data_IF_828576893803
#
_entry.id   IF_828576893803
#
_cell.length_a   1.000
_cell.length_b   1.000
_cell.length_c   1.000
_cell.angle_alpha   90.00
_cell.angle_beta   90.00
_cell.angle_gamma   90.00
#
_symmetry.space_group_name_H-M   'P 1'
#
loop_
_entity.id
_entity.type
_entity.pdbx_description
1 polymer ?
#
# COMPACT_ATOMS: atom_id res chain seq x y z
N UNK A 1 -63.68 -9.58 50.59
CA UNK A 1 -62.79 -8.95 50.32
C UNK A 1 -61.31 -9.86 50.08
N UNK A 2 -61.60 -10.92 49.39
CA UNK A 2 -60.51 -11.71 49.55
C UNK A 2 -60.02 -12.52 48.23
N UNK A 3 -60.52 -11.77 46.87
CA UNK A 3 -60.18 -12.58 45.51
C UNK A 3 -59.64 -11.61 45.14
N UNK A 4 -59.36 -9.78 44.97
CA UNK A 4 -58.31 -9.20 44.52
C UNK A 4 -57.26 -9.27 44.76
N UNK A 5 -56.67 -10.01 45.99
CA UNK A 5 -55.07 -9.81 46.46
C UNK A 5 -54.24 -11.16 45.50
N UNK A 6 -55.25 -11.92 45.53
CA UNK A 6 -54.56 -13.20 45.32
C UNK A 6 -53.85 -13.30 43.34
N UNK A 7 -55.05 -12.62 42.61
CA UNK A 7 -54.46 -12.01 41.37
C UNK A 7 -53.31 -10.97 41.40
N UNK A 8 -53.16 -10.33 41.91
CA UNK A 8 -52.11 -9.15 42.22
C UNK A 8 -50.51 -9.90 42.25
N UNK A 9 -50.52 -10.60 42.93
CA UNK A 9 -49.15 -11.26 43.85
C UNK A 9 -49.05 -12.29 42.61
N UNK A 10 -49.65 -12.81 41.86
CA UNK A 10 -49.58 -14.47 40.74
C UNK A 10 -49.11 -13.43 39.34
N UNK A 11 -49.84 -11.93 39.34
CA UNK A 11 -49.15 -11.00 37.82
C UNK A 11 -47.94 -10.75 37.89
N UNK A 12 -47.64 -10.19 39.33
CA UNK A 12 -46.14 -10.02 39.92
C UNK A 12 -45.02 -10.80 39.73
N UNK A 13 -45.48 -11.95 40.27
CA UNK A 13 -44.67 -13.24 40.03
C UNK A 13 -44.35 -13.23 37.92
N UNK A 14 -45.26 -13.37 37.78
CA UNK A 14 -45.22 -13.98 36.33
C UNK A 14 -44.36 -12.59 35.72
N UNK A 15 -44.44 -11.52 36.44
CA UNK A 15 -43.75 -10.54 35.66
C UNK A 15 -42.15 -10.43 35.82
N UNK A 16 -41.78 -10.09 36.98
CA UNK A 16 -40.87 -10.61 37.61
C UNK A 16 -39.96 -12.01 36.96
N UNK A 17 -40.60 -12.85 37.11
CA UNK A 17 -40.04 -14.03 36.11
C UNK A 17 -40.05 -13.95 34.49
N UNK A 18 -40.73 -13.67 33.86
CA UNK A 18 -40.34 -12.43 32.08
C UNK A 18 -38.63 -11.94 32.35
N UNK A 19 -38.91 -10.55 33.66
CA UNK A 19 -37.77 -9.90 33.42
C UNK A 19 -36.70 -10.37 33.72
N UNK A 20 -36.56 -11.59 35.05
CA UNK A 20 -35.10 -12.60 34.93
C UNK A 20 -34.81 -12.94 33.82
N UNK A 21 -35.55 -13.77 33.52
CA UNK A 21 -35.14 -14.40 32.14
C UNK A 21 -35.03 -13.94 30.83
N UNK A 22 -35.40 -12.59 30.63
CA UNK A 22 -35.45 -11.90 29.66
C UNK A 22 -33.97 -11.35 29.99
N UNK A 23 -33.61 -10.60 31.29
CA UNK A 23 -32.31 -10.40 31.55
C UNK A 23 -30.80 -11.57 31.21
N UNK A 24 -31.51 -13.02 31.49
CA UNK A 24 -30.56 -13.71 31.79
C UNK A 24 -30.33 -14.44 29.80
N UNK A 25 -31.78 -14.28 29.24
CA UNK A 25 -30.96 -14.29 27.74
C UNK A 25 -30.37 -13.36 27.23
N UNK A 26 -30.67 -11.97 27.41
CA UNK A 26 -30.00 -10.94 26.89
C UNK A 26 -28.08 -11.27 27.25
N UNK A 27 -28.00 -11.44 28.68
CA UNK A 27 -26.19 -11.89 29.33
C UNK A 27 -26.11 -13.24 28.83
N UNK A 28 -26.69 -14.01 28.53
CA UNK A 28 -25.99 -15.16 27.69
C UNK A 28 -25.83 -15.20 25.79
N UNK A 29 -26.92 -14.35 25.64
CA UNK A 29 -26.38 -13.77 24.07
C UNK A 29 -25.43 -12.62 23.97
N UNK A 30 -25.03 -12.02 24.72
CA UNK A 30 -23.82 -10.61 25.06
C UNK A 30 -22.56 -11.35 25.70
N UNK A 31 -22.69 -12.99 26.22
CA UNK A 31 -21.19 -13.77 26.75
C UNK A 31 -20.99 -14.79 25.37
N UNK A 32 -21.72 -15.14 24.50
CA UNK A 32 -22.28 -15.86 23.42
C UNK A 32 -21.34 -14.95 22.30
N UNK A 33 -21.97 -13.64 21.89
CA UNK A 33 -21.52 -13.18 20.85
C UNK A 33 -19.66 -12.62 20.78
N UNK A 34 -19.66 -12.52 21.98
CA UNK A 34 -17.94 -11.90 21.61
C UNK A 34 -17.17 -12.88 21.74
N UNK A 35 -17.60 -14.05 22.40
CA UNK A 35 -17.01 -15.82 22.48
C UNK A 35 -17.04 -16.38 20.65
N UNK A 36 -18.10 -16.21 19.88
CA UNK A 36 -17.76 -17.03 18.60
C UNK A 36 -17.59 -15.92 17.59
N UNK A 37 -17.61 -14.54 17.73
CA UNK A 37 -16.84 -13.36 17.13
C UNK A 37 -15.35 -13.66 17.26
N UNK A 38 -14.64 -13.93 18.45
CA UNK A 38 -13.49 -14.20 18.75
C UNK A 38 -12.70 -15.48 18.10
N UNK A 39 -13.87 -16.74 18.19
CA UNK A 39 -13.67 -18.53 17.31
C UNK A 39 -13.62 -18.14 16.05
N UNK A 40 -14.63 -17.16 15.54
CA UNK A 40 -14.36 -17.31 14.04
C UNK A 40 -13.07 -16.05 13.06
N UNK A 41 -13.19 -15.18 14.22
CA UNK A 41 -11.69 -14.36 13.62
C UNK A 41 -10.39 -15.85 13.32
N UNK A 42 -10.12 -16.47 14.93
CA UNK A 42 -9.02 -17.30 15.46
C UNK A 42 -8.92 -18.07 13.99
N UNK A 43 -10.44 -18.72 13.55
CA UNK A 43 -10.28 -19.44 12.13
C UNK A 43 -10.11 -18.84 10.89
N UNK A 44 -10.36 -17.47 10.75
CA UNK A 44 -10.21 -16.88 9.84
C UNK A 44 -8.47 -16.81 9.89
N UNK A 45 -8.02 -16.34 10.99
CA UNK A 45 -6.56 -16.05 10.74
C UNK A 45 -5.37 -17.42 10.82
N UNK A 46 -6.54 -18.87 11.25
CA UNK A 46 -5.96 -20.43 11.03
C UNK A 46 -5.92 -20.35 9.29
N UNK A 47 -6.88 -20.25 8.21
CA UNK A 47 -7.03 -20.03 7.48
C UNK A 47 -6.20 -19.40 6.68
N UNK A 48 -5.97 -18.52 6.99
CA UNK A 48 -4.92 -17.09 6.49
C UNK A 48 -3.71 -17.36 6.52
N UNK A 49 -3.48 -18.06 7.66
CA UNK A 49 -1.76 -18.46 7.99
C UNK A 49 -1.02 -19.31 6.64
N UNK A 50 -1.30 -20.03 6.05
CA UNK A 50 -0.50 -20.83 5.48
C UNK A 50 -0.33 -19.75 3.92
N UNK A 51 -1.35 -19.02 2.99
CA UNK A 51 -1.22 -17.58 2.41
C UNK A 51 -0.40 -16.66 2.76
N UNK A 52 -0.49 -16.51 3.97
CA UNK A 52 0.52 -15.59 4.58
C UNK A 52 2.02 -16.10 4.47
N UNK A 53 2.28 -17.03 5.11
CA UNK A 53 3.96 -17.67 4.86
C UNK A 53 4.14 -18.02 3.86
N UNK A 54 3.53 -18.66 2.56
CA UNK A 54 3.51 -18.72 1.47
C UNK A 54 4.03 -17.16 0.74
N UNK A 55 3.03 -16.45 0.98
CA UNK A 55 3.34 -14.86 0.47
C UNK A 55 5.33 -14.19 1.25
N UNK A 56 5.29 -14.79 2.35
CA UNK A 56 6.53 -14.33 3.10
C UNK A 56 7.66 -15.04 2.55
N UNK A 57 7.57 -16.63 1.98
CA UNK A 57 8.75 -16.94 0.93
C UNK A 57 8.58 -16.45 -0.12
N UNK A 58 8.05 -16.08 -1.11
CA UNK A 58 8.24 -15.79 -2.21
C UNK A 58 8.75 -14.11 -1.81
N UNK A 59 8.24 -13.40 -0.91
CA UNK A 59 8.76 -12.19 -0.80
C UNK A 59 10.50 -12.55 0.03
N UNK A 60 10.76 -13.32 0.49
CA UNK A 60 12.26 -13.94 0.75
C UNK A 60 13.02 -14.73 -0.65
N UNK A 61 12.24 -15.30 -1.75
CA UNK A 61 12.77 -15.16 -2.51
C UNK A 61 13.03 -14.09 -3.78
N UNK A 62 12.12 -13.30 -3.80
CA UNK A 62 12.58 -12.03 -4.33
C UNK A 62 13.53 -11.00 -4.15
N UNK A 63 13.79 -11.00 -3.20
CA UNK A 63 14.80 -10.82 -2.27
C UNK A 63 15.98 -11.01 -2.37
N UNK A 64 16.23 -12.40 -2.01
CA UNK A 64 17.20 -13.51 -2.38
C UNK A 64 17.59 -13.02 -3.79
N UNK A 65 16.92 -13.03 -4.70
CA UNK A 65 16.74 -12.90 -6.19
C UNK A 65 17.73 -11.46 -6.45
N UNK A 66 17.51 -10.79 -5.84
CA UNK A 66 17.81 -9.22 -6.26
C UNK A 66 18.92 -8.89 -5.46
N UNK A 67 19.38 -9.35 -4.08
CA UNK A 67 20.27 -8.65 -3.34
C UNK A 67 21.89 -10.07 -2.89
N UNK A 68 21.10 -10.90 -3.12
CA UNK A 68 22.05 -12.42 -2.71
C UNK A 68 22.53 -12.49 -4.19
N UNK A 69 22.34 -13.13 -4.85
CA UNK A 69 22.41 -13.26 -6.39
C UNK A 69 23.64 -12.21 -6.87
N UNK A 70 23.36 -10.56 -7.06
CA UNK A 70 24.15 -10.17 -7.68
C UNK A 70 25.22 -9.48 -6.46
N UNK A 71 25.47 -9.98 -5.09
CA UNK A 71 26.09 -9.53 -3.94
C UNK A 71 27.51 -9.03 -4.07
N UNK A 72 28.39 -10.38 -4.82
CA UNK A 72 29.48 -10.12 -5.25
C UNK A 72 30.35 -9.25 -6.47
N UNK A 73 28.74 -9.35 -7.30
CA UNK A 73 29.28 -7.95 -8.32
C UNK A 73 29.55 -6.94 -7.99
N UNK A 74 28.77 -6.13 -6.82
CA UNK A 74 28.60 -5.03 -6.42
C UNK A 74 29.15 -4.68 -5.05
N UNK A 75 29.73 -5.45 -3.92
CA UNK A 75 30.22 -5.22 -3.37
C UNK A 75 31.81 -5.93 -3.29
N UNK A 76 32.42 -5.14 -3.74
CA UNK A 76 33.86 -5.73 -4.25
C UNK A 76 35.06 -6.26 -3.39
N UNK A 77 35.51 -6.97 -3.37
CA UNK A 77 36.77 -7.27 -2.32
C UNK A 77 37.69 -6.13 -1.84
N UNK A 78 37.94 -4.72 -2.41
CA UNK A 78 38.42 -3.74 -2.38
C UNK A 78 37.68 -2.53 -1.21
N UNK A 79 36.55 -3.02 -1.09
CA UNK A 79 35.40 -2.19 -0.05
C UNK A 79 34.56 -1.48 -1.01
N UNK A 80 35.06 -1.43 -2.18
CA UNK A 80 34.23 -0.20 -3.26
C UNK A 80 32.95 -1.00 -3.75
N UNK A 81 31.67 0.24 -3.55
CA UNK A 81 30.15 -0.66 -3.82
C UNK A 81 30.31 0.00 -4.96
N UNK A 82 30.08 -0.83 -6.25
CA UNK A 82 29.56 -0.84 -7.77
C UNK A 82 28.40 -0.85 -8.01
N UNK A 83 27.85 0.65 -8.10
CA UNK A 83 26.52 0.97 -8.68
C UNK A 83 26.49 0.41 -10.11
N UNK A 84 25.36 0.00 -10.59
CA UNK A 84 25.02 -0.69 -12.04
C UNK A 84 24.34 0.75 -12.78
N UNK A 85 25.03 0.62 -13.96
CA UNK A 85 24.52 1.62 -15.07
C UNK A 85 25.38 3.22 -14.67
N UNK A 86 24.43 3.92 -15.00
CA UNK A 86 25.11 5.11 -15.13
C UNK A 86 23.98 5.67 -13.73
N UNK A 87 22.58 5.78 -14.18
CA UNK A 87 21.38 7.00 -13.67
C UNK A 87 21.99 6.23 -11.80
N UNK A 88 22.08 5.27 -11.47
CA UNK A 88 22.45 4.99 -10.03
C UNK A 88 23.64 5.75 -9.74
N UNK A 89 24.91 5.67 -10.56
CA UNK A 89 25.85 6.68 -9.55
C UNK A 89 25.32 8.30 -9.97
N UNK A 90 24.65 8.83 -10.24
CA UNK A 90 23.92 10.03 -10.59
C UNK A 90 22.65 10.33 -9.12
N UNK A 91 22.20 9.40 -9.08
CA UNK A 91 21.44 9.49 -7.89
C UNK A 91 22.20 9.66 -6.43
N UNK A 92 23.47 8.28 -6.54
CA UNK A 92 24.29 8.05 -4.83
C UNK A 92 24.67 9.54 -5.01
N UNK A 93 25.26 10.28 -6.03
CA UNK A 93 25.79 11.81 -6.13
C UNK A 93 24.46 12.75 -5.67
N UNK A 94 23.56 12.82 -5.68
CA UNK A 94 22.36 13.58 -5.60
C UNK A 94 22.02 13.39 -3.73
N UNK A 95 21.99 12.21 -3.71
CA UNK A 95 22.20 11.66 -1.95
C UNK A 95 23.19 12.42 -1.59
N UNK A 96 24.66 12.22 -1.76
CA UNK A 96 25.21 13.11 -1.25
C UNK A 96 25.68 14.34 -0.94
N UNK A 97 24.99 14.79 -1.68
CA UNK A 97 25.03 16.17 -2.02
C UNK A 97 23.74 16.73 -0.89
N UNK A 98 22.78 15.92 -1.23
CA UNK A 98 21.41 16.13 -0.19
C UNK A 98 22.13 16.24 1.12
N UNK A 99 22.74 14.59 1.73
CA UNK A 99 22.77 14.45 3.60
C UNK A 99 23.71 15.98 3.66
N UNK A 100 24.77 16.72 2.67
CA UNK A 100 25.72 17.62 3.34
C UNK A 100 24.52 19.22 3.19
N UNK A 101 23.45 19.42 3.16
CA UNK A 101 22.29 20.43 3.03
C UNK A 101 21.30 19.84 3.61
N UNK A 102 20.80 18.81 4.28
CA UNK A 102 19.23 17.83 4.67
C UNK A 102 18.57 18.91 5.48
N UNK A 103 17.34 18.97 5.05
CA UNK A 103 16.64 18.65 4.14
C UNK A 103 16.56 19.07 2.55
N UNK A 104 17.60 20.41 1.84
CA UNK A 104 17.22 21.06 0.89
C UNK A 104 18.33 20.20 -0.24
N UNK A 105 17.84 19.74 -1.20
CA UNK A 105 17.63 19.16 -2.87
C UNK A 105 18.55 20.01 -3.35
N UNK A 106 19.38 19.69 -4.53
CA UNK A 106 19.71 20.71 -5.29
C UNK A 106 18.65 20.46 -6.28
N UNK A 107 18.81 21.67 -7.47
CA UNK A 107 17.69 21.57 -8.18
C UNK A 107 18.14 21.54 -9.58
N UNK A 108 20.47 22.44 -9.52
CA UNK A 108 20.49 22.37 -10.81
C UNK A 108 22.00 22.02 -10.36
N UNK A 109 22.47 20.96 -11.02
CA UNK A 109 24.32 20.56 -10.98
C UNK A 109 24.72 21.65 -11.84
N UNK A 110 25.91 22.08 -11.40
CA UNK A 110 27.03 22.40 -11.81
C UNK A 110 28.27 22.02 -12.32
N UNK A 111 28.46 20.58 -12.05
CA UNK A 111 29.58 19.88 -12.14
C UNK A 111 29.23 18.64 -13.87
N UNK A 112 27.70 18.84 -13.87
CA UNK A 112 27.82 17.92 -14.76
C UNK A 112 27.66 19.07 -16.30
N UNK A 113 28.12 18.44 -17.36
CA UNK A 113 27.86 19.23 -19.06
C UNK A 113 28.59 20.54 -18.69
N UNK A 114 29.90 20.51 -18.28
CA UNK A 114 30.93 21.93 -18.44
C UNK A 114 30.96 22.35 -19.90
N UNK A 115 30.75 23.61 -20.16
CA UNK A 115 30.54 24.83 -19.05
C UNK A 115 29.02 24.92 -18.07
N UNK A 116 28.32 24.48 -18.74
CA UNK A 116 26.52 24.43 -18.55
C UNK A 116 25.96 24.28 -17.50
N UNK A 117 26.19 23.07 -17.10
CA UNK A 117 25.18 22.51 -15.91
C UNK A 117 24.29 21.95 -16.22
N UNK A 118 23.24 20.94 -15.44
CA UNK A 118 22.02 20.72 -16.23
C UNK A 118 20.69 20.70 -14.77
N UNK A 119 19.78 21.40 -15.20
CA UNK A 119 18.52 21.00 -14.37
C UNK A 119 18.58 19.25 -13.76
N UNK A 120 18.11 19.50 -12.56
CA UNK A 120 17.91 18.09 -11.95
C UNK A 120 16.36 17.51 -12.37
N UNK A 121 16.19 16.91 -13.43
CA UNK A 121 14.97 16.15 -14.17
C UNK A 121 14.41 14.91 -12.87
N UNK A 122 15.08 13.94 -11.95
CA UNK A 122 14.76 13.52 -11.12
C UNK A 122 13.81 13.81 -9.87
N UNK A 123 12.89 13.02 -10.22
CA UNK A 123 11.70 13.45 -8.83
C UNK A 123 12.77 13.23 -7.35
N UNK A 124 12.59 13.90 -6.13
CA UNK A 124 12.77 14.05 -4.95
C UNK A 124 12.96 13.43 -3.80
N UNK A 125 11.63 12.61 -4.17
CA UNK A 125 11.28 11.48 -3.20
C UNK A 125 12.01 10.14 -3.12
N UNK A 126 13.05 9.94 -4.17
CA UNK A 126 13.46 8.43 -4.24
C UNK A 126 14.82 8.70 -3.88
N UNK A 127 16.05 9.60 -3.43
CA UNK A 127 17.02 10.36 -3.28
C UNK A 127 16.33 10.69 -1.74
N UNK A 128 15.64 11.53 -1.29
CA UNK A 128 15.39 11.75 -0.20
C UNK A 128 15.18 10.41 0.88
N UNK A 129 14.19 9.33 0.42
CA UNK A 129 13.92 8.61 1.12
C UNK A 129 15.32 7.76 1.62
N UNK A 130 16.38 7.64 0.51
CA UNK A 130 17.79 7.00 0.62
C UNK A 130 18.00 7.68 1.94
N UNK A 131 18.46 9.00 1.61
CA UNK A 131 19.20 10.07 2.68
C UNK A 131 18.33 9.98 4.12
N UNK A 132 17.11 10.15 4.64
CA UNK A 132 16.18 9.73 5.66
C UNK A 132 16.81 8.60 5.79
N UNK A 133 16.44 7.09 5.29
CA UNK A 133 16.92 5.76 5.98
C UNK A 133 18.53 5.81 6.29
N UNK A 134 19.03 6.82 5.72
CA UNK A 134 20.92 6.54 6.07
C UNK A 134 20.83 7.33 7.24
N UNK A 135 20.23 8.59 7.23
CA UNK A 135 20.28 9.19 8.78
C UNK A 135 19.58 8.45 10.06
N UNK A 136 18.34 7.51 9.90
CA UNK A 136 17.94 6.91 10.78
C UNK A 136 19.45 5.68 10.77
N UNK A 137 19.49 5.04 10.25
CA UNK A 137 20.60 4.24 10.09
C UNK A 137 21.94 4.62 11.02
N UNK A 138 22.49 5.49 10.62
CA UNK A 138 23.42 6.16 10.95
C UNK A 138 23.35 6.98 12.43
N UNK A 139 22.37 6.80 12.98
CA UNK A 139 21.42 7.97 14.19
C UNK A 139 21.88 9.35 14.16
N UNK A 140 21.66 9.61 13.11
CA UNK A 140 21.76 11.11 12.92
C UNK A 140 23.17 11.48 11.83
N UNK A 141 24.26 10.46 12.00
CA UNK A 141 25.58 10.73 11.15
C UNK A 141 26.08 9.45 10.25
N UNK A 142 25.16 9.40 9.45
CA UNK A 142 25.94 8.48 8.33
C UNK A 142 27.27 8.43 7.61
N UNK A 143 28.17 7.62 8.07
CA UNK A 143 29.25 7.93 7.05
C UNK A 143 29.02 7.13 5.91
N UNK A 144 29.56 7.92 4.55
CA UNK A 144 29.46 7.65 2.98
C UNK A 144 29.26 6.38 2.73
N UNK A 145 30.33 5.40 3.21
CA UNK A 145 30.34 4.18 3.07
C UNK A 145 28.48 3.31 3.59
N UNK A 146 27.97 3.83 4.57
CA UNK A 146 26.77 3.63 4.98
C UNK A 146 25.70 3.83 4.17
N UNK A 147 26.01 5.12 3.44
CA UNK A 147 24.27 5.71 2.80
C UNK A 147 24.91 4.62 1.54
N UNK A 148 26.17 4.26 0.74
CA UNK A 148 26.47 3.85 -0.26
C UNK A 148 25.56 2.55 -0.13
N UNK A 149 25.75 1.46 0.75
CA UNK A 149 25.33 0.47 1.54
C UNK A 149 23.84 0.63 1.06
N UNK A 150 23.60 1.55 2.41
CA UNK A 150 21.61 1.85 1.52
C UNK A 150 20.99 2.19 0.56
N UNK A 151 22.12 2.61 -0.40
CA UNK A 151 21.37 3.31 -1.60
C UNK A 151 21.65 1.78 -2.54
N UNK A 152 22.56 1.06 -1.96
CA UNK A 152 22.46 -0.52 -2.94
C UNK A 152 21.74 -1.60 -2.44
N UNK A 153 21.00 -1.26 -1.07
CA UNK A 153 19.94 -2.54 -1.22
C UNK A 153 18.68 -1.57 -1.28
N UNK A 154 18.33 -0.37 -1.36
CA UNK A 154 17.43 0.24 -1.46
C UNK A 154 16.23 -0.27 -2.59
N UNK A 155 16.82 -0.57 -4.22
CA UNK A 155 16.29 -1.19 -4.99
C UNK A 155 15.52 -2.75 -4.84
N UNK A 156 16.31 -2.88 -4.42
CA UNK A 156 16.14 -4.86 -4.20
C UNK A 156 15.22 -4.59 -2.95
N UNK A 157 15.10 -4.17 -2.05
CA UNK A 157 14.13 -4.08 -1.16
C UNK A 157 13.00 -3.52 -1.67
N UNK A 158 13.02 -2.50 -2.47
CA UNK A 158 11.38 -2.02 -3.36
C UNK A 158 11.15 -2.74 -4.13
N UNK A 159 11.68 -3.47 -5.09
CA UNK A 159 11.82 -4.82 -5.91
C UNK A 159 10.66 -6.29 -5.36
N UNK A 160 11.33 -6.27 -4.10
CA UNK A 160 10.69 -7.13 -3.32
C UNK A 160 9.09 -7.11 -2.71
N UNK A 161 9.66 -5.80 -2.35
CA UNK A 161 7.87 -5.14 -1.97
C UNK A 161 6.52 -5.31 -2.82
N UNK A 162 7.33 -4.69 -4.53
CA UNK A 162 6.17 -5.14 -5.37
C UNK A 162 4.83 -6.41 -5.27
N UNK A 163 5.86 -7.44 -4.67
CA UNK A 163 4.92 -8.69 -4.34
C UNK A 163 3.80 -8.66 -3.66
N UNK A 164 3.86 -7.40 -2.63
CA UNK A 164 2.55 -7.30 -1.73
C UNK A 164 1.71 -6.65 -2.74
N UNK A 165 1.73 -5.85 -3.01
CA UNK A 165 0.42 -5.09 -3.91
C UNK A 165 -0.13 -5.96 -5.36
N UNK A 166 0.84 -6.63 -5.44
CA UNK A 166 0.35 -7.67 -7.00
C UNK A 166 -0.44 -8.79 -6.27
N UNK A 167 0.14 -9.46 -4.92
CA UNK A 167 -0.69 -10.77 -4.54
C UNK A 167 -2.04 -10.57 -3.90
N UNK A 168 -2.57 -9.17 -3.69
CA UNK A 168 -3.33 -8.52 -3.14
C UNK A 168 -4.12 -8.05 -4.61
N UNK A 169 -3.92 -7.16 -5.40
CA UNK A 169 -4.41 -7.22 -6.61
C UNK A 169 -5.16 -8.46 -7.40
N UNK A 170 -4.24 -9.16 -7.57
CA UNK A 170 -4.70 -11.00 -7.83
C UNK A 170 -5.82 -11.69 -6.74
N UNK A 171 -5.60 -11.51 -5.51
CA UNK A 171 -6.38 -11.78 -4.62
C UNK A 171 -8.24 -11.33 -4.74
N UNK A 172 -7.79 -10.51 -5.21
CA UNK A 172 -9.16 -9.37 -5.40
C UNK A 172 -9.84 -9.96 -6.67
N UNK A 173 -8.86 -9.68 -7.71
CA UNK A 173 -9.33 -9.90 -8.60
C UNK A 173 -10.08 -11.44 -8.86
N UNK A 174 -9.36 -12.76 -8.14
CA UNK A 174 -10.38 -14.02 -8.27
C UNK A 174 -10.27 -14.63 -6.66
N UNK A 175 -9.17 -15.16 -6.59
CA UNK A 175 -8.87 -15.70 -5.45
C UNK A 175 -7.44 -15.65 -4.79
N UNK A 176 -7.05 -15.95 -3.29
CA UNK A 176 -6.20 -16.00 -2.57
C UNK A 176 -4.83 -17.16 -3.68
N UNK A 177 -5.10 -18.21 -4.38
CA UNK A 177 -4.44 -18.70 -5.37
C UNK A 177 -3.72 -18.01 -6.02
N UNK A 178 -4.30 -17.27 -7.10
CA UNK A 178 -3.96 -16.33 -8.12
C UNK A 178 -3.20 -14.99 -7.52
N UNK A 179 -3.48 -14.61 -6.51
CA UNK A 179 -2.75 -13.97 -5.65
C UNK A 179 -1.55 -14.27 -5.19
N UNK A 180 -1.10 -15.28 -5.09
CA UNK A 180 -0.25 -16.25 -4.98
C UNK A 180 0.67 -16.34 -6.25
N UNK A 181 0.19 -16.97 -7.23
CA UNK A 181 0.59 -17.22 -8.51
C UNK A 181 1.03 -15.87 -9.09
N UNK A 182 0.40 -14.44 -9.35
CA UNK A 182 0.94 -13.24 -9.12
C UNK A 182 2.41 -12.87 -8.81
N UNK A 183 1.99 -12.91 -7.53
CA UNK A 183 3.31 -12.84 -6.52
C UNK A 183 4.68 -13.79 -6.75
N UNK A 184 4.58 -14.67 -7.50
CA UNK A 184 5.50 -15.65 -7.72
C UNK A 184 6.06 -15.23 -9.39
N UNK A 185 5.11 -14.81 -9.71
CA UNK A 185 5.56 -14.92 -11.15
C UNK A 185 6.46 -13.03 -11.07
N UNK A 186 5.91 -12.23 -10.51
CA UNK A 186 6.57 -11.06 -10.51
C UNK A 186 7.70 -10.93 -9.46
N UNK A 187 8.19 -11.66 -8.68
CA UNK A 187 8.93 -12.06 -7.99
C UNK A 187 10.21 -12.24 -8.59
N UNK A 188 10.17 -13.41 -10.23
CA UNK A 188 11.08 -14.00 -10.48
C UNK A 188 10.98 -13.51 -12.00
N UNK A 189 9.87 -12.91 -11.99
CA UNK A 189 9.73 -12.47 -13.82
C UNK A 189 11.61 -11.34 -14.58
N UNK A 190 11.83 -11.64 -15.40
CA UNK A 190 13.25 -11.57 -15.87
C UNK A 190 12.89 -10.09 -16.66
N UNK A 191 14.29 -9.56 -17.07
CA UNK A 191 13.41 -8.58 -18.15
C UNK A 191 14.13 -7.02 -17.36
N UNK A 192 13.23 -5.77 -17.79
CA UNK A 192 13.78 -4.39 -16.88
C UNK A 192 13.39 -4.36 -15.79
N UNK A 193 12.38 -5.08 -15.20
CA UNK A 193 11.83 -5.00 -14.04
C UNK A 193 13.29 -5.31 -13.17
N UNK A 194 13.21 -6.62 -13.46
CA UNK A 194 14.27 -7.76 -12.58
C UNK A 194 15.47 -6.74 -12.81
N UNK A 195 16.23 -6.56 -13.60
CA UNK A 195 17.73 -5.99 -13.68
C UNK A 195 17.61 -4.20 -13.27
N UNK A 196 16.51 -3.68 -13.02
CA UNK A 196 16.37 -2.33 -12.92
C UNK A 196 16.10 -2.15 -11.29
N UNK A 197 16.05 -3.00 -10.74
CA UNK A 197 15.84 -3.83 -8.95
C UNK A 197 16.60 -4.57 -8.50
N UNK A 198 17.71 -5.17 -9.18
CA UNK A 198 18.96 -5.43 -8.37
C UNK A 198 19.08 -4.94 -7.30
N UNK A 199 19.90 -5.40 -6.72
CA UNK A 199 21.16 -4.50 -5.79
C UNK A 199 22.46 -3.98 -6.47
N UNK A 200 22.27 -2.80 -6.28
CA UNK A 200 23.20 -1.95 -6.68
C UNK A 200 22.72 -0.79 -8.19
N UNK A 201 21.26 -1.01 -8.24
CA UNK A 201 20.94 -0.39 -9.46
C UNK A 201 20.00 0.79 -8.81
N UNK A 202 20.79 1.70 -8.24
CA UNK A 202 20.08 2.50 -7.28
C UNK A 202 19.43 3.81 -8.34
N UNK A 203 18.03 3.55 -9.14
CA UNK A 203 17.30 4.33 -9.51
C UNK A 203 15.67 4.41 -9.45
N UNK A 204 15.35 5.13 -9.97
CA UNK A 204 13.67 5.04 -9.49
C UNK A 204 12.85 4.68 -9.80
N UNK A 205 13.05 3.62 -10.93
CA UNK A 205 12.07 2.95 -11.69
C UNK A 205 11.49 1.59 -10.94
N UNK A 206 11.81 1.12 -10.16
CA UNK A 206 11.40 0.40 -8.92
C UNK A 206 10.58 1.08 -8.13
N UNK A 207 10.73 2.25 -7.88
CA UNK A 207 9.69 2.92 -7.12
C UNK A 207 8.69 3.33 -7.90
N UNK A 208 8.52 3.71 -9.08
CA UNK A 208 7.98 4.21 -9.77
C UNK A 208 6.85 2.67 -10.25
N UNK A 209 7.71 1.28 -10.18
CA UNK A 209 6.41 0.34 -9.96
C UNK A 209 5.67 -0.10 -8.93
N UNK A 210 6.47 -0.25 -7.51
CA UNK A 210 6.21 -0.18 -5.95
C UNK A 210 4.64 0.77 -6.73
N UNK A 211 5.30 2.01 -6.48
CA UNK A 211 3.84 3.03 -6.11
C UNK A 211 3.10 2.86 -7.20
N UNK A 212 2.90 2.90 -8.14
CA UNK A 212 1.51 2.62 -9.57
C UNK A 212 0.53 1.28 -8.97
N UNK A 213 1.50 0.24 -8.86
CA UNK A 213 1.11 -0.87 -8.64
C UNK A 213 -0.30 -0.75 -7.11
N UNK A 214 0.51 -0.02 -6.02
CA UNK A 214 0.06 0.54 -4.50
C UNK A 214 -1.09 1.20 -4.97
N UNK A 215 -0.89 2.52 -6.12
CA UNK A 215 -1.97 3.34 -6.58
C UNK A 215 -3.35 2.48 -6.78
N UNK A 216 -2.95 1.39 -8.21
CA UNK A 216 -4.16 0.66 -8.19
C UNK A 216 -4.62 -0.37 -7.22
N UNK A 217 -3.87 -0.71 -6.55
CA UNK A 217 -4.53 -1.67 -5.68
C UNK A 217 -5.24 -0.72 -4.62
N UNK A 218 -5.01 0.21 -4.13
CA UNK A 218 -5.96 1.14 -3.54
C UNK A 218 -7.02 1.47 -4.00
N UNK A 219 -6.62 2.09 -5.76
CA UNK A 219 -7.85 2.27 -5.74
C UNK A 219 -8.66 1.39 -6.36
N UNK A 220 -8.80 0.39 -6.56
CA UNK A 220 -9.38 -1.50 -7.05
C UNK A 220 -10.20 -1.45 -5.65
N UNK A 221 -9.64 -1.36 -4.50
CA UNK A 221 -10.03 -1.16 -2.99
C UNK A 221 -11.02 -0.54 -2.94
N UNK A 222 -10.87 0.81 -3.45
CA UNK A 222 -12.15 1.94 -2.76
C UNK A 222 -13.44 1.67 -3.96
N UNK A 223 -12.74 1.74 -4.91
CA UNK A 223 -14.20 1.12 -6.07
C UNK A 223 -14.86 0.27 -5.82
N UNK A 224 -14.45 -1.45 -5.36
CA UNK A 224 -14.91 -1.91 -4.75
C UNK A 224 -15.66 -2.04 -3.94
N UNK A 225 -14.77 -1.46 -2.32
CA UNK A 225 -15.50 -1.12 -1.17
C UNK A 225 -17.02 -0.07 -1.70
N UNK A 226 -16.88 0.97 -2.25
CA UNK A 226 -17.58 1.88 -2.34
C UNK A 226 -18.93 1.44 -2.95
N UNK A 227 -18.55 0.15 -4.24
CA UNK A 227 -19.58 -0.36 -5.18
C UNK A 227 -20.11 -1.35 -3.88
N UNK A 228 -19.76 -2.50 -3.09
CA UNK A 228 -20.12 -3.08 -2.15
C UNK A 228 -21.01 -2.08 -1.13
N UNK A 229 -20.88 -1.40 -0.78
CA UNK A 229 -21.67 -0.12 -0.05
C UNK A 229 -22.99 0.42 -0.67
N UNK A 230 -22.87 0.67 -1.40
CA UNK A 230 -23.64 1.40 -2.58
C UNK A 230 -23.56 2.79 -2.37
N UNK A 231 -22.40 3.40 -2.27
CA UNK A 231 -21.95 4.53 -1.99
C UNK A 231 -22.69 5.52 -3.08
N UNK A 232 -23.59 6.80 -2.19
CA UNK A 232 -24.20 7.68 -3.32
C UNK A 232 -23.58 9.03 -1.97
N UNK A 233 -24.05 10.31 -3.16
CA UNK A 233 -23.58 11.90 -2.38
C UNK A 233 -24.65 11.71 -1.17
N UNK A 234 -25.68 11.24 -1.21
CA UNK A 234 -26.49 11.66 -0.03
C UNK A 234 -25.93 10.50 1.29
N UNK A 235 -24.97 9.50 1.13
CA UNK A 235 -24.47 9.34 2.72
C UNK A 235 -23.39 10.27 3.05
N UNK A 236 -22.79 11.29 2.29
CA UNK A 236 -21.78 11.76 2.61
C UNK A 236 -21.43 12.51 4.27
N UNK A 237 -22.64 12.65 4.48
CA UNK A 237 -22.89 13.05 5.47
C UNK A 237 -23.61 12.87 6.97
N UNK A 238 -24.20 11.18 6.62
CA UNK A 238 -25.26 10.17 7.46
C UNK A 238 -24.76 9.37 7.60
N UNK A 239 -23.62 8.91 7.07
CA UNK A 239 -23.35 6.72 7.57
C UNK A 239 -21.85 7.05 7.37
N UNK A 240 -20.73 7.32 8.32
CA UNK A 240 -19.53 7.35 8.41
C UNK A 240 -18.86 5.61 8.17
N UNK A 241 -19.72 4.69 8.41
CA UNK A 241 -19.68 3.52 7.78
C UNK A 241 -19.40 3.09 6.76
N UNK A 242 -20.28 3.78 6.25
CA UNK A 242 -20.29 3.40 4.83
C UNK A 242 -19.12 4.24 3.91
N UNK A 243 -18.62 5.38 4.28
CA UNK A 243 -18.00 5.94 3.65
C UNK A 243 -16.23 5.66 3.92
N UNK A 244 -15.85 5.41 4.79
CA UNK A 244 -14.86 5.13 5.95
C UNK A 244 -13.67 4.34 5.10
N UNK A 245 -14.24 3.28 4.19
CA UNK A 245 -13.27 2.41 3.38
C UNK A 245 -13.39 2.72 2.35
N UNK A 246 -14.28 3.05 1.47
CA UNK A 246 -14.35 3.25 -0.06
C UNK A 246 -13.15 4.99 -0.21
N UNK A 247 -13.30 5.88 0.98
CA UNK A 247 -12.71 7.17 0.50
C UNK A 247 -11.46 6.95 1.54
N UNK A 248 -11.19 6.00 2.32
CA UNK A 248 -9.48 5.70 3.21
C UNK A 248 -8.77 5.35 2.17
N UNK A 249 -9.34 4.32 1.19
CA UNK A 249 -8.73 3.72 0.41
C UNK A 249 -8.13 4.43 -0.83
N UNK A 250 -9.88 5.68 -1.20
CA UNK A 250 -9.50 6.55 -1.99
C UNK A 250 -7.89 7.33 -2.02
N UNK A 251 -7.83 7.98 -0.33
CA UNK A 251 -7.18 9.03 0.13
C UNK A 251 -5.26 8.04 0.17
N UNK A 252 -5.20 6.57 0.55
CA UNK A 252 -4.16 5.74 0.52
C UNK A 252 -4.02 5.80 -1.45
N UNK A 253 -4.59 5.54 -2.23
CA UNK A 253 -4.84 5.54 -3.87
C UNK A 253 -3.91 7.25 -4.05
N UNK A 254 -4.20 7.99 -3.57
CA UNK A 254 -3.82 9.28 -3.30
C UNK A 254 -2.53 9.73 -3.69
N UNK A 255 -2.22 9.23 -1.82
CA UNK A 255 -0.85 9.46 -1.72
C UNK A 255 -0.52 8.43 -2.01
N UNK A 256 -0.03 7.34 -2.27
CA UNK A 256 0.27 6.40 -3.46
C UNK A 256 1.20 7.06 -4.97
N UNK A 257 0.09 7.64 -5.14
CA UNK A 257 0.29 8.65 -6.56
C UNK A 257 0.98 9.67 -6.38
N UNK A 258 0.85 10.52 -5.38
CA UNK A 258 1.27 11.93 -4.86
C UNK A 258 2.61 11.09 -5.13
N UNK A 259 3.36 10.23 -4.00
CA UNK A 259 4.45 9.75 -3.64
C UNK A 259 5.08 9.30 -5.06
N UNK A 260 4.24 8.10 -6.29
CA UNK A 260 5.10 8.43 -7.74
C UNK A 260 5.14 9.52 -7.97
N UNK A 261 4.15 10.99 -8.32
CA UNK A 261 4.67 11.90 -8.96
C UNK A 261 5.97 12.30 -8.26
N UNK A 262 6.29 12.39 -6.60
CA UNK A 262 7.46 12.64 -6.68
C UNK A 262 8.59 12.21 -6.65
N UNK A 263 8.30 10.39 -7.02
CA UNK A 263 9.73 9.89 -7.75
C UNK A 263 9.75 10.24 -9.34
N UNK A 264 8.78 10.53 -10.27
CA UNK A 264 9.22 10.38 -11.46
C UNK A 264 8.28 11.37 -12.24
N UNK A 265 8.85 12.54 -13.09
CA UNK A 265 7.37 13.41 -13.76
C UNK A 265 6.71 12.75 -14.87
N UNK A 266 7.11 12.21 -14.91
CA UNK A 266 7.02 11.39 -15.86
C UNK A 266 5.18 10.27 -15.71
N UNK A 267 4.84 10.53 -14.05
CA UNK A 267 3.98 9.89 -13.31
C UNK A 267 2.59 10.42 -14.27
N UNK A 268 2.28 12.21 -14.36
CA UNK A 268 1.08 12.27 -14.61
C UNK A 268 0.33 11.41 -16.14
N UNK A 269 1.07 10.84 -16.74
CA UNK A 269 0.80 9.37 -17.90
C UNK A 269 0.00 8.74 -17.26
N UNK A 270 0.48 8.10 -16.18
CA UNK A 270 -0.08 6.85 -15.26
C UNK A 270 -1.83 7.65 -14.76
N UNK A 271 -2.05 8.98 -14.30
CA UNK A 271 -2.89 9.49 -13.85
C UNK A 271 -4.02 9.55 -14.85
N UNK A 272 -3.77 10.25 -16.18
CA UNK A 272 -4.20 10.14 -17.45
C UNK A 272 -4.73 8.56 -18.28
N UNK A 273 -4.35 7.46 -17.48
CA UNK A 273 -4.47 6.07 -17.98
C UNK A 273 -5.71 6.13 -16.54
N UNK A 274 -5.54 6.44 -15.54
CA UNK A 274 -6.59 6.56 -14.61
C UNK A 274 -7.81 6.81 -15.05
N UNK A 275 -7.87 8.33 -15.45
CA UNK A 275 -8.70 8.80 -15.33
C UNK A 275 -9.49 8.75 -16.66
N UNK A 276 -8.77 8.17 -18.04
CA UNK A 276 -9.82 7.44 -18.97
C UNK A 276 -10.34 5.74 -18.97
N UNK A 277 -9.77 5.50 -18.10
CA UNK A 277 -10.70 4.47 -17.16
C UNK A 277 -11.25 4.28 -16.86
N UNK A 278 -11.50 5.27 -16.06
CA UNK A 278 -12.79 5.64 -15.09
C UNK A 278 -13.64 6.40 -15.94
N UNK A 279 -13.55 7.11 -16.99
CA UNK A 279 -14.58 7.38 -17.82
C UNK A 279 -15.16 6.14 -18.58
N UNK A 280 -14.20 5.19 -19.09
CA UNK A 280 -14.66 4.17 -19.64
C UNK A 280 -15.79 3.07 -18.33
N UNK A 281 -15.55 3.09 -17.40
CA UNK A 281 -15.91 2.35 -16.41
C UNK A 281 -17.79 3.16 -16.25
N UNK A 282 -17.28 4.42 -16.14
CA UNK A 282 -18.45 5.49 -15.69
C UNK A 282 -19.31 5.62 -17.16
N UNK A 283 -19.11 5.18 -18.38
CA UNK A 283 -19.87 4.81 -19.53
C UNK A 283 -20.65 3.79 -19.23
N UNK A 284 -19.75 2.62 -19.25
CA UNK A 284 -19.58 1.10 -18.99
C UNK A 284 -21.03 1.00 -17.57
N UNK A 285 -21.31 1.58 -16.90
CA UNK A 285 -22.24 1.64 -15.28
C UNK A 285 -23.70 2.47 -15.68
N UNK A 286 -23.10 3.54 -16.16
CA UNK A 286 -24.32 4.33 -16.76
C UNK A 286 -25.12 3.56 -18.26
N UNK A 287 -24.43 2.76 -18.87
CA UNK A 287 -25.51 2.01 -19.76
C UNK A 287 -26.23 1.03 -19.04
N UNK A 288 -25.73 0.38 -18.51
CA UNK A 288 -25.98 -0.61 -17.19
C UNK A 288 -27.32 -0.33 -16.00
N UNK A 289 -27.89 0.78 -16.23
CA UNK A 289 -28.59 1.45 -15.08
C UNK A 289 -28.43 1.55 -14.16
N UNK A 290 -26.91 1.63 -13.51
CA UNK A 290 -26.55 2.09 -12.80
C UNK A 290 -25.78 2.92 -12.03
N UNK A 291 -26.11 3.32 -10.47
CA UNK A 291 -25.69 4.56 -10.31
C UNK A 291 -24.10 4.87 -10.14
N UNK A 292 -23.86 6.10 -10.73
CA UNK A 292 -22.10 6.31 -10.85
C UNK A 292 -21.63 7.05 -9.75
N UNK A 293 -22.38 7.48 -8.90
CA UNK A 293 -21.97 8.18 -7.74
C UNK A 293 -20.52 8.24 -7.28
N UNK A 294 -20.34 6.52 -6.63
CA UNK A 294 -19.23 6.25 -6.54
C UNK A 294 -17.84 6.33 -7.44
N UNK A 295 -17.85 6.25 -8.20
CA UNK A 295 -16.96 6.50 -9.56
C UNK A 295 -16.65 7.75 -9.30
N UNK A 296 -17.10 8.96 -9.13
CA UNK A 296 -16.86 10.40 -9.08
C UNK A 296 -16.89 10.40 -8.15
N UNK A 297 -17.11 9.82 -6.51
CA UNK A 297 -16.44 10.11 -5.17
C UNK A 297 -14.86 9.52 -5.16
N UNK A 298 -14.69 8.54 -6.13
CA UNK A 298 -13.44 7.77 -5.54
C UNK A 298 -12.62 8.39 -6.35
N UNK A 299 -13.01 8.93 -7.80
CA UNK A 299 -12.31 9.73 -8.34
C UNK A 299 -11.85 11.03 -7.80
N UNK A 300 -12.45 11.93 -7.21
CA UNK A 300 -12.34 12.97 -7.25
C UNK A 300 -11.32 13.01 -5.71
N UNK A 301 -11.53 11.93 -5.20
CA UNK A 301 -11.37 11.78 -3.27
C UNK A 301 -9.81 11.09 -3.80
N UNK A 302 -9.48 10.68 -4.94
CA UNK A 302 -8.02 10.46 -4.92
C UNK A 302 -7.29 11.21 -5.74
N UNK A 303 -7.69 11.73 -7.31
CA UNK A 303 -6.84 13.06 -7.46
C UNK A 303 -6.93 14.27 -6.50
N UNK A 304 -7.39 14.46 -5.56
CA UNK A 304 -7.35 15.78 -4.91
C UNK A 304 -6.57 15.39 -3.88
N UNK A 305 -5.99 14.30 -3.41
CA UNK A 305 -4.76 14.08 -2.19
C UNK A 305 -3.73 14.48 -3.15
N UNK A 306 -3.50 13.85 -4.23
CA UNK A 306 -2.31 13.92 -5.10
C UNK A 306 -1.65 15.60 -5.63
#
# INVERSE_FOLDING_TARGET
MAGKKKNKEEQTRKSKKRVGTKEALEISESIQRPTEAKVTRIEQLKSSAPYGIALGIIFAIALYIRAVLPYKSVFLADGTIRFGGNDPWYHMHLVHALLHNYPHALFYDAHTIPPYGVYIHFGPLYDHTIALLSIIAGLGHPSSHLVDVVGAYFPAVLGALVVIPVYFIGKHLHNRGTGLLAALIIATLPGQFLSRSLLGFTDHHVAETLLSTTTILFFMLALRSARAQNLSFKDLNRNWHVIRYPLGYAVLAGVAYAAYQLCWPGAPLFGAIIVIASIIAYIAEHIRGRTVDYLTMVGITAFVVE
#
